data_IF_757813107423
#
_entry.id   IF_757813107423
#
_cell.length_a   1.000
_cell.length_b   1.000
_cell.length_c   1.000
_cell.angle_alpha   90.00
_cell.angle_beta   90.00
_cell.angle_gamma   90.00
#
_symmetry.space_group_name_H-M   'P 1'
#
loop_
_entity.id
_entity.type
_entity.pdbx_description
1 polymer ?
#
# COMPACT_ATOMS: atom_id res chain seq x y z
N UNK A 1 -0.55 -23.81 8.56
CA UNK A 1 -1.66 -23.03 7.90
C UNK A 1 -2.19 -23.76 6.72
N UNK A 2 -2.97 -23.63 6.69
CA UNK A 2 -3.21 -24.31 4.79
C UNK A 2 -2.82 -23.18 4.14
N UNK A 3 -2.45 -23.94 2.91
CA UNK A 3 -1.59 -23.54 1.76
C UNK A 3 -2.40 -22.14 1.16
N UNK A 4 -3.92 -22.09 1.47
CA UNK A 4 -4.65 -20.68 1.03
C UNK A 4 -4.62 -19.54 2.08
N UNK A 5 -4.54 -20.22 3.45
CA UNK A 5 -4.11 -19.12 4.47
C UNK A 5 -2.94 -18.25 4.46
N UNK A 6 -1.75 -18.82 3.84
CA UNK A 6 -0.91 -18.28 3.81
C UNK A 6 -0.84 -17.72 2.98
N UNK A 7 -1.49 -17.91 1.61
CA UNK A 7 -1.63 -16.66 0.13
C UNK A 7 -2.21 -15.73 0.85
N UNK A 8 -3.18 -15.74 1.62
CA UNK A 8 -4.39 -15.00 1.92
C UNK A 8 -3.48 -13.49 2.79
N UNK A 9 -2.64 -14.10 3.41
CA UNK A 9 -1.90 -13.23 4.68
C UNK A 9 -0.57 -12.78 3.30
N UNK A 10 -0.11 -13.39 2.85
CA UNK A 10 0.88 -12.71 1.89
C UNK A 10 0.24 -11.44 1.09
N UNK A 11 -0.47 -11.51 0.25
CA UNK A 11 -1.84 -10.35 -0.39
C UNK A 11 -2.12 -9.26 0.56
N UNK A 12 -2.29 -9.83 1.94
CA UNK A 12 -2.86 -8.61 3.34
C UNK A 12 -1.61 -7.85 3.46
N UNK A 13 -0.23 -8.41 3.42
CA UNK A 13 1.16 -7.57 3.76
C UNK A 13 1.41 -7.00 2.49
N UNK A 14 1.30 -7.87 1.81
CA UNK A 14 1.44 -6.72 -0.08
C UNK A 14 0.86 -5.58 0.21
N UNK A 15 -0.81 -5.50 0.17
CA UNK A 15 -1.65 -4.13 0.38
C UNK A 15 -1.49 -3.54 1.62
N UNK A 16 -0.85 -4.01 2.55
CA UNK A 16 -0.68 -3.13 3.57
C UNK A 16 0.78 -2.52 3.23
N UNK A 17 1.37 -2.60 2.90
CA UNK A 17 2.80 -2.69 2.23
C UNK A 17 2.58 -1.54 1.01
N UNK A 18 1.83 -1.56 0.47
CA UNK A 18 1.64 -0.54 -0.77
C UNK A 18 1.00 0.80 -0.37
N UNK A 19 0.16 0.31 0.96
CA UNK A 19 -0.30 1.38 1.18
C UNK A 19 0.04 2.83 2.13
N UNK A 20 1.22 1.83 2.67
CA UNK A 20 2.35 2.64 3.19
C UNK A 20 3.32 3.40 2.22
N UNK A 21 3.67 2.54 1.30
CA UNK A 21 4.36 3.00 0.65
C UNK A 21 3.99 4.42 -0.22
N UNK A 22 2.67 4.58 -0.38
CA UNK A 22 2.07 5.53 -1.17
C UNK A 22 1.93 6.74 -0.07
N UNK A 23 1.79 6.59 0.94
CA UNK A 23 1.48 7.28 2.00
C UNK A 23 3.22 7.96 2.30
N UNK A 24 4.14 7.26 2.18
CA UNK A 24 5.24 7.80 2.37
C UNK A 24 6.05 8.50 1.24
N UNK A 25 5.05 8.44 0.01
CA UNK A 25 5.53 9.35 -1.16
C UNK A 25 4.20 10.12 -1.55
N UNK A 26 3.38 10.30 -0.73
CA UNK A 26 2.23 11.16 -0.98
C UNK A 26 2.42 12.88 -0.87
N UNK A 27 2.03 13.22 -2.39
CA UNK A 27 2.12 14.47 -2.52
C UNK A 27 1.21 15.76 -1.37
N UNK A 28 0.24 14.93 -0.54
CA UNK A 28 -0.03 15.71 0.55
C UNK A 28 0.78 15.68 2.08
N UNK A 29 1.73 15.04 1.92
CA UNK A 29 2.73 15.23 3.35
C UNK A 29 2.86 16.89 3.64
N UNK A 30 2.60 16.95 4.79
CA UNK A 30 2.74 17.95 5.02
C UNK A 30 4.49 19.10 4.55
N UNK A 31 4.60 20.24 4.29
CA UNK A 31 5.65 20.60 4.00
C UNK A 31 7.20 20.28 4.51
N UNK A 32 7.07 19.85 6.16
CA UNK A 32 8.53 19.37 6.54
C UNK A 32 8.67 17.37 5.95
N UNK A 33 7.61 17.19 5.22
CA UNK A 33 8.08 15.61 5.45
C UNK A 33 8.22 15.88 3.26
N UNK A 34 7.61 16.76 2.61
CA UNK A 34 8.17 17.28 1.46
C UNK A 34 9.48 17.72 1.06
N UNK A 35 9.70 19.02 1.96
CA UNK A 35 11.30 19.05 2.28
C UNK A 35 12.18 18.13 2.64
N UNK A 36 11.65 17.33 3.38
CA UNK A 36 12.51 15.88 3.51
C UNK A 36 12.87 15.30 2.58
N UNK A 37 11.99 14.66 2.02
CA UNK A 37 11.86 13.81 0.74
C UNK A 37 12.69 14.31 -0.22
N UNK A 38 12.60 16.00 -0.32
CA UNK A 38 13.37 16.67 -1.55
C UNK A 38 15.18 16.79 -1.20
N UNK A 39 15.23 17.05 0.15
CA UNK A 39 16.93 16.72 0.24
C UNK A 39 16.92 15.08 0.63
N UNK A 40 16.23 14.69 0.30
CA UNK A 40 16.85 13.09 0.30
C UNK A 40 16.70 12.36 -0.85
N UNK A 41 16.17 13.20 -1.97
CA UNK A 41 16.60 13.17 -3.50
C UNK A 41 15.35 11.61 -3.50
N UNK A 42 14.40 11.76 -2.61
CA UNK A 42 13.23 10.54 -2.40
C UNK A 42 12.03 10.98 -3.39
N UNK A 43 11.55 10.38 -4.45
CA UNK A 43 10.17 10.05 -4.77
C UNK A 43 9.39 11.08 -4.37
N UNK A 44 8.65 11.94 -4.80
CA UNK A 44 7.43 12.23 -4.56
C UNK A 44 6.13 11.91 -6.01
N UNK A 45 5.36 11.52 -5.30
CA UNK A 45 4.54 10.85 -6.61
C UNK A 45 3.19 11.81 -6.11
N UNK A 46 3.17 11.95 -8.04
CA UNK A 46 1.26 12.73 -8.53
C UNK A 46 0.40 12.13 -7.41
N UNK A 47 -0.70 13.20 -7.93
CA UNK A 47 -1.67 12.72 -7.05
C UNK A 47 -2.52 11.98 -7.78
N UNK A 48 -2.44 11.62 -8.84
CA UNK A 48 -3.29 10.84 -9.71
C UNK A 48 -2.43 9.35 -9.40
N UNK A 49 -1.51 9.37 -9.73
CA UNK A 49 -0.81 7.92 -8.99
C UNK A 49 -1.21 7.70 -7.61
N UNK A 50 -0.62 8.76 -6.70
CA UNK A 50 -0.87 8.34 -5.36
C UNK A 50 -2.42 7.26 -5.21
N UNK A 51 -3.63 8.05 -5.76
CA UNK A 51 -4.88 7.60 -5.27
C UNK A 51 -4.70 6.40 -6.08
N UNK A 52 -4.57 6.26 -7.43
CA UNK A 52 -4.28 5.20 -8.03
C UNK A 52 -4.18 3.81 -6.98
N UNK A 53 -2.54 4.30 -7.19
CA UNK A 53 -1.80 3.05 -5.70
C UNK A 53 -2.22 3.03 -4.43
N UNK A 54 -2.98 3.85 -3.96
CA UNK A 54 -4.14 3.87 -2.56
C UNK A 54 -5.27 2.62 -2.58
N UNK A 55 -5.67 2.35 -4.03
CA UNK A 55 -6.99 2.29 -4.37
C UNK A 55 -6.24 0.63 -4.50
N UNK A 56 -5.32 0.61 -4.99
CA UNK A 56 -4.88 -0.93 -5.57
C UNK A 56 -4.99 -1.47 -4.24
N UNK A 57 -4.01 -0.67 -3.08
CA UNK A 57 -3.19 -1.56 -1.95
C UNK A 57 -4.70 -1.77 -1.59
N UNK A 58 -5.56 -0.94 -1.40
CA UNK A 58 -6.86 -1.49 -0.58
C UNK A 58 -7.34 -2.28 -1.54
N UNK A 59 -7.64 -2.79 -2.88
CA UNK A 59 -8.18 -3.45 -3.46
C UNK A 59 -7.43 -5.08 -2.86
N UNK A 60 -6.16 -5.09 -3.48
CA UNK A 60 -4.83 -5.99 -2.62
C UNK A 60 -5.49 -7.03 -1.69
N UNK A 61 -5.86 -5.49 -0.68
CA UNK A 61 -5.95 -6.20 1.06
C UNK A 61 -7.67 -6.68 1.01
N UNK A 62 -8.27 -6.42 0.29
CA UNK A 62 -9.86 -6.70 0.51
C UNK A 62 -9.62 -8.07 -0.20
N UNK A 63 -8.96 -8.52 -1.61
CA UNK A 63 -8.92 -9.92 -1.82
C UNK A 63 -7.89 -10.87 -0.99
N UNK A 64 -6.96 -10.31 0.29
CA UNK A 64 -6.14 -10.94 1.20
C UNK A 64 -7.07 -11.43 2.22
N UNK A 65 -7.90 -10.85 2.19
CA UNK A 65 -9.08 -10.98 3.27
C UNK A 65 -9.91 -11.77 2.94
N UNK A 66 -10.37 -12.01 1.56
CA UNK A 66 -11.59 -12.47 1.01
C UNK A 66 -10.83 -13.85 1.00
N UNK A 67 -9.61 -14.10 0.44
CA UNK A 67 -8.80 -15.39 0.27
C UNK A 67 -8.51 -15.81 1.67
N UNK A 68 -8.27 -15.29 2.85
CA UNK A 68 -8.09 -15.84 4.26
C UNK A 68 -8.93 -16.69 4.74
N UNK A 69 -10.44 -15.72 4.50
CA UNK A 69 -11.44 -16.26 5.19
C UNK A 69 -12.40 -17.30 4.14
N UNK A 70 -12.32 -17.23 2.88
CA UNK A 70 -12.13 -18.04 2.16
C UNK A 70 -11.69 -19.67 2.12
N UNK A 71 -11.49 -20.18 3.50
CA UNK A 71 -10.89 -21.42 3.66
C UNK A 71 -12.28 -21.97 3.58
N UNK A 72 -12.46 -23.07 2.68
CA UNK A 72 -13.12 -24.26 2.28
C UNK A 72 -11.99 -25.36 2.30
#
# INVERSE_FOLDING_TARGET
MKKNQLQGIIYLLIGVFVIYWAQAHSPKAGLGKIIGNELSGSYVMNETWYYITLFAGIALGLIGIYRFLKVK
#
